data_IF_014966931863
#
_entry.id   IF_014966931863
#
_cell.length_a   1.000
_cell.length_b   1.000
_cell.length_c   1.000
_cell.angle_alpha   90.00
_cell.angle_beta   90.00
_cell.angle_gamma   90.00
#
_symmetry.space_group_name_H-M   'P 1'
#
loop_
_entity.id
_entity.type
_entity.pdbx_description
1 polymer ?
#
# COMPACT_ATOMS: atom_id res chain seq x y z
N UNK A 1 -77.16 -38.00 55.29
CA UNK A 1 -75.59 -38.01 55.00
C UNK A 1 -75.67 -36.54 54.48
N UNK A 2 -74.32 -35.29 55.07
CA UNK A 2 -74.34 -34.29 54.70
C UNK A 2 -72.62 -33.93 54.89
N UNK A 3 -71.87 -33.77 53.71
CA UNK A 3 -70.46 -34.01 53.55
C UNK A 3 -69.97 -32.89 53.82
N UNK A 4 -69.39 -31.91 55.10
CA UNK A 4 -68.83 -31.06 54.85
C UNK A 4 -67.49 -30.77 53.98
N UNK A 5 -67.50 -29.59 52.77
CA UNK A 5 -66.77 -29.24 51.98
C UNK A 5 -65.29 -28.68 52.92
N UNK A 6 -64.02 -29.48 53.47
CA UNK A 6 -62.74 -29.02 53.44
C UNK A 6 -62.44 -28.12 52.65
N UNK A 7 -62.26 -27.12 52.46
CA UNK A 7 -61.05 -26.07 51.40
C UNK A 7 -59.64 -26.24 51.52
N UNK A 8 -58.71 -27.31 50.97
CA UNK A 8 -57.53 -27.34 51.19
C UNK A 8 -56.71 -25.77 50.68
N UNK A 9 -56.13 -25.21 51.34
CA UNK A 9 -55.59 -23.66 50.51
C UNK A 9 -54.39 -24.21 50.64
N UNK A 10 -53.93 -23.87 49.13
CA UNK A 10 -52.86 -24.34 47.89
C UNK A 10 -51.59 -22.98 48.99
N UNK A 11 -50.92 -24.30 49.73
CA UNK A 11 -49.59 -23.40 49.79
C UNK A 11 -48.40 -23.33 48.89
N UNK A 12 -48.46 -22.05 48.10
CA UNK A 12 -47.27 -21.87 47.29
C UNK A 12 -45.99 -21.77 47.81
N UNK A 13 -45.01 -22.71 47.84
CA UNK A 13 -43.76 -22.55 48.69
C UNK A 13 -43.05 -21.14 48.02
N UNK A 14 -42.76 -20.19 49.00
CA UNK A 14 -41.98 -19.10 47.95
C UNK A 14 -40.31 -19.52 47.87
N UNK A 15 -39.71 -19.28 47.59
CA UNK A 15 -38.27 -19.62 47.16
C UNK A 15 -37.64 -18.14 48.28
N UNK A 16 -37.19 -19.30 48.85
CA UNK A 16 -35.76 -18.80 49.92
C UNK A 16 -35.09 -17.27 49.55
N UNK A 17 -35.25 -15.90 50.35
CA UNK A 17 -34.46 -14.80 50.14
C UNK A 17 -33.12 -15.05 49.27
N UNK A 18 -31.93 -15.58 50.07
CA UNK A 18 -30.65 -16.76 49.91
C UNK A 18 -30.58 -16.85 48.17
N UNK A 19 -31.65 -18.05 48.14
CA UNK A 19 -31.38 -18.46 46.95
C UNK A 19 -31.47 -18.05 45.67
N UNK A 20 -32.73 -16.03 45.61
CA UNK A 20 -33.01 -15.21 44.56
C UNK A 20 -31.84 -14.11 44.93
N UNK A 21 -30.88 -14.21 45.48
CA UNK A 21 -29.83 -13.56 45.97
C UNK A 21 -28.72 -14.20 45.25
N UNK A 22 -28.76 -15.39 45.26
CA UNK A 22 -27.13 -16.39 44.53
C UNK A 22 -27.71 -15.98 42.89
N UNK A 23 -29.17 -16.44 42.34
CA UNK A 23 -29.68 -16.41 40.83
C UNK A 23 -29.16 -15.12 40.52
N UNK A 24 -29.47 -13.42 41.45
CA UNK A 24 -29.40 -12.73 41.14
C UNK A 24 -27.59 -12.40 40.65
N UNK A 25 -26.99 -12.72 41.47
CA UNK A 25 -25.44 -12.72 41.46
C UNK A 25 -24.72 -13.59 40.10
N UNK A 26 -25.10 -14.97 40.11
CA UNK A 26 -24.98 -15.44 39.07
C UNK A 26 -25.57 -14.98 37.37
N UNK A 27 -26.41 -14.04 37.53
CA UNK A 27 -27.07 -13.33 36.48
C UNK A 27 -26.29 -12.32 36.28
N UNK A 28 -25.56 -11.65 37.31
CA UNK A 28 -24.71 -10.49 37.24
C UNK A 28 -23.20 -10.76 36.74
N UNK A 29 -23.27 -11.69 36.79
CA UNK A 29 -21.93 -12.15 36.77
C UNK A 29 -21.67 -13.26 35.19
N UNK A 30 -23.16 -13.51 34.79
CA UNK A 30 -23.31 -13.75 33.00
C UNK A 30 -23.45 -12.40 32.37
N UNK A 31 -23.86 -11.70 32.57
CA UNK A 31 -24.24 -10.24 31.85
C UNK A 31 -22.49 -9.33 31.75
N UNK A 32 -21.34 -9.36 33.08
CA UNK A 32 -20.07 -9.14 32.84
C UNK A 32 -19.30 -9.90 31.93
N UNK A 33 -19.70 -11.14 32.08
CA UNK A 33 -18.86 -12.03 30.65
C UNK A 33 -19.79 -11.78 29.59
N UNK A 34 -20.89 -11.96 29.37
CA UNK A 34 -21.83 -10.91 27.39
C UNK A 34 -21.00 -9.84 27.74
N UNK A 35 -21.43 -8.96 28.46
CA UNK A 35 -20.55 -7.78 27.90
C UNK A 35 -19.06 -7.78 27.55
N UNK A 36 -17.96 -8.31 28.20
CA UNK A 36 -16.72 -8.49 27.61
C UNK A 36 -16.52 -9.30 26.33
N UNK A 37 -17.56 -10.31 26.48
CA UNK A 37 -17.27 -11.12 24.71
C UNK A 37 -17.98 -10.24 23.52
N UNK A 38 -18.65 -8.90 24.30
CA UNK A 38 -19.50 -7.78 23.37
C UNK A 38 -18.40 -7.26 22.48
N UNK A 39 -17.30 -6.48 24.20
CA UNK A 39 -16.35 -5.57 23.81
C UNK A 39 -15.36 -5.89 22.78
N UNK A 40 -14.97 -7.31 23.01
CA UNK A 40 -14.10 -8.02 22.26
C UNK A 40 -14.89 -8.24 20.69
N UNK A 41 -15.94 -8.36 20.24
CA UNK A 41 -16.23 -8.31 18.86
C UNK A 41 -16.45 -7.39 18.35
N UNK A 42 -17.14 -6.35 18.74
CA UNK A 42 -16.60 -4.47 18.51
C UNK A 42 -15.59 -4.15 18.08
N UNK A 43 -14.50 -4.71 19.08
CA UNK A 43 -12.97 -4.75 19.01
C UNK A 43 -12.54 -5.08 17.80
N UNK A 44 -13.08 -6.39 17.44
CA UNK A 44 -12.92 -7.05 16.14
C UNK A 44 -13.44 -6.63 14.93
N UNK A 45 -14.93 -5.90 15.05
CA UNK A 45 -15.33 -5.30 13.67
C UNK A 45 -14.85 -4.13 13.80
N UNK A 46 -14.26 -2.89 14.63
CA UNK A 46 -12.94 -1.83 14.52
C UNK A 46 -11.87 -2.25 13.76
N UNK A 47 -11.31 -3.32 14.34
CA UNK A 47 -9.43 -3.77 13.78
C UNK A 47 -10.63 -4.05 12.35
N UNK A 48 -11.66 -5.22 11.69
CA UNK A 48 -12.16 -5.22 10.44
C UNK A 48 -12.15 -4.08 9.74
N UNK A 49 -13.01 -3.32 10.18
CA UNK A 49 -12.79 -1.46 9.40
C UNK A 49 -11.96 -1.07 9.16
N UNK A 50 -10.56 -1.41 10.10
CA UNK A 50 -9.42 -0.67 9.45
C UNK A 50 -8.68 -1.72 8.68
N UNK A 51 -8.83 -2.51 8.14
CA UNK A 51 -7.98 -3.29 7.07
C UNK A 51 -7.41 -2.43 5.91
N UNK A 52 -6.78 -1.70 5.79
CA UNK A 52 -6.13 -0.87 4.59
C UNK A 52 -6.61 -1.46 3.41
N UNK A 53 -7.14 -0.27 2.82
CA UNK A 53 -7.65 -0.83 1.16
C UNK A 53 -6.68 -0.92 0.37
N UNK A 54 -6.42 -2.19 0.19
CA UNK A 54 -5.24 -2.38 -1.13
C UNK A 54 -5.72 -1.80 -2.26
N UNK A 55 -4.71 -1.17 -2.92
CA UNK A 55 -5.17 -0.57 -4.54
C UNK A 55 -5.54 -1.98 -5.22
N UNK A 56 -6.07 -2.12 -6.59
CA UNK A 56 -5.52 -2.86 -6.86
C UNK A 56 -4.26 -2.89 -8.20
N UNK A 57 -3.59 -4.24 -8.54
CA UNK A 57 -2.38 -4.02 -9.50
C UNK A 57 -2.58 -3.10 -10.56
N UNK A 58 -1.77 -2.74 -10.80
CA UNK A 58 -1.72 -1.29 -12.02
C UNK A 58 -2.79 0.00 -11.82
N UNK A 59 -3.35 0.18 -10.81
CA UNK A 59 -4.16 1.28 -10.18
C UNK A 59 -3.43 2.05 -9.64
N UNK A 60 -2.07 2.10 -9.11
CA UNK A 60 -0.92 3.30 -8.60
C UNK A 60 -0.15 3.37 -9.47
N UNK A 61 0.45 2.31 -10.38
CA UNK A 61 1.15 2.52 -11.44
C UNK A 61 0.40 3.64 -12.69
N UNK A 62 -0.48 3.59 -12.83
CA UNK A 62 -1.46 4.46 -13.91
C UNK A 62 -1.64 5.72 -12.96
N UNK A 63 -1.38 5.41 -11.75
CA UNK A 63 -1.49 7.42 -11.19
C UNK A 63 -0.45 8.08 -11.16
N UNK A 64 0.94 7.38 -10.74
CA UNK A 64 1.76 7.89 -11.24
C UNK A 64 2.65 7.82 -12.29
N UNK A 65 2.00 6.81 -13.14
CA UNK A 65 2.32 7.73 -14.77
C UNK A 65 1.66 8.73 -14.58
N UNK A 66 0.27 9.09 -14.82
CA UNK A 66 0.00 10.53 -15.08
C UNK A 66 0.38 11.44 -14.65
N UNK A 67 0.55 11.43 -13.21
CA UNK A 67 1.62 12.63 -12.64
C UNK A 67 2.45 13.12 -12.46
N UNK A 68 3.70 11.84 -12.90
CA UNK A 68 4.85 12.15 -13.82
C UNK A 68 4.84 12.77 -15.18
N UNK A 69 4.06 12.48 -15.77
CA UNK A 69 3.69 12.82 -17.53
C UNK A 69 3.34 14.83 -17.01
N UNK A 70 2.60 15.08 -16.00
CA UNK A 70 2.61 16.24 -15.53
C UNK A 70 3.45 17.22 -15.09
N UNK A 71 4.27 16.65 -14.33
CA UNK A 71 5.37 17.77 -13.70
C UNK A 71 6.88 17.54 -14.19
N UNK A 72 7.34 18.28 -14.39
CA UNK A 72 9.23 18.20 -15.24
C UNK A 72 10.14 17.97 -13.81
N UNK A 73 9.71 17.51 -12.70
CA UNK A 73 10.86 17.50 -11.82
C UNK A 73 11.59 16.49 -11.99
N UNK A 74 12.53 16.63 -11.80
CA UNK A 74 14.29 15.27 -11.87
C UNK A 74 13.58 14.67 -11.06
N UNK A 75 14.03 13.31 -11.47
CA UNK A 75 13.73 12.20 -10.68
C UNK A 75 14.87 11.44 -10.05
N UNK A 76 16.14 11.82 -10.21
CA UNK A 76 17.49 11.47 -9.96
C UNK A 76 17.64 12.48 -9.04
N UNK A 77 18.41 11.60 -7.51
CA UNK A 77 18.47 12.59 -6.73
C UNK A 77 20.00 13.45 -6.85
N UNK A 78 19.80 14.92 -7.36
CA UNK A 78 20.75 15.70 -7.76
C UNK A 78 22.48 14.88 -6.76
N UNK A 79 22.48 14.85 -5.65
CA UNK A 79 23.45 14.47 -4.67
C UNK A 79 24.44 13.20 -5.39
N UNK A 80 23.20 12.19 -5.66
CA UNK A 80 23.93 10.91 -6.47
C UNK A 80 24.33 11.02 -7.72
N UNK A 81 23.63 11.51 -8.38
CA UNK A 81 23.77 12.10 -9.74
C UNK A 81 25.43 13.03 -9.94
N UNK A 82 25.02 13.87 -9.13
CA UNK A 82 26.85 14.30 -8.70
C UNK A 82 27.88 13.71 -8.52
N UNK A 83 27.58 12.80 -7.32
CA UNK A 83 28.52 11.63 -7.27
C UNK A 83 28.97 11.01 -8.54
N UNK A 84 27.82 10.24 -8.97
CA UNK A 84 28.42 9.81 -10.24
C UNK A 84 29.08 10.39 -11.44
N UNK A 85 28.41 11.55 -11.71
CA UNK A 85 29.63 12.36 -12.72
C UNK A 85 31.23 12.72 -12.44
N UNK A 86 31.13 13.03 -11.20
CA UNK A 86 32.72 13.08 -10.30
C UNK A 86 33.36 11.78 -10.08
N UNK A 87 32.69 10.48 -10.53
CA UNK A 87 33.57 9.00 -10.88
C UNK A 87 34.09 8.93 -12.05
N UNK A 88 33.12 9.51 -13.14
CA UNK A 88 33.53 9.15 -14.49
C UNK A 88 34.28 10.23 -14.75
N UNK A 89 34.47 11.12 -14.96
CA UNK A 89 35.55 12.45 -14.77
C UNK A 89 36.75 12.06 -14.22
N UNK A 90 36.81 11.27 -12.86
CA UNK A 90 37.69 10.83 -11.81
C UNK A 90 38.92 9.54 -13.13
N UNK A 91 37.78 8.49 -13.58
CA UNK A 91 38.04 7.73 -14.39
C UNK A 91 38.63 7.94 -15.81
N UNK A 92 38.73 9.24 -16.71
CA UNK A 92 38.87 9.62 -17.11
C UNK A 92 40.47 10.56 -17.36
N UNK A 93 41.33 10.29 -16.08
CA UNK A 93 42.11 11.03 -15.77
C UNK A 93 42.03 12.58 -15.88
N UNK A 94 40.94 13.16 -15.83
CA UNK A 94 41.17 14.69 -15.94
C UNK A 94 41.16 15.33 -14.35
N UNK A 95 41.84 15.48 -13.95
CA UNK A 95 42.47 16.59 -12.71
C UNK A 95 42.16 17.26 -12.75
N UNK A 96 41.62 18.40 -11.42
CA UNK A 96 41.66 19.70 -11.23
C UNK A 96 40.23 19.88 -11.71
N UNK A 97 39.45 19.52 -12.20
CA UNK A 97 37.99 20.51 -12.99
C UNK A 97 36.92 20.35 -12.29
N UNK A 98 36.60 21.38 -11.56
CA UNK A 98 35.63 21.97 -11.13
C UNK A 98 34.01 21.89 -11.45
N UNK A 99 33.42 21.39 -11.39
CA UNK A 99 32.02 21.96 -12.23
C UNK A 99 31.29 22.89 -11.74
N UNK A 100 30.69 23.74 -12.65
CA UNK A 100 29.46 24.36 -12.23
C UNK A 100 28.41 23.45 -11.85
N UNK A 101 27.34 24.11 -10.83
CA UNK A 101 26.37 23.62 -10.40
C UNK A 101 25.16 23.35 -11.36
N UNK A 102 25.17 24.70 -12.40
CA UNK A 102 24.39 24.54 -13.53
C UNK A 102 24.83 23.61 -14.76
N UNK A 103 25.94 23.11 -14.68
CA UNK A 103 26.52 22.10 -15.89
C UNK A 103 26.07 20.71 -15.33
N UNK A 104 25.95 20.73 -14.13
CA UNK A 104 25.46 19.43 -13.52
C UNK A 104 24.18 19.20 -13.54
N UNK A 105 23.07 20.59 -13.24
CA UNK A 105 21.69 20.06 -13.53
C UNK A 105 21.30 20.08 -14.95
N UNK A 106 22.13 20.63 -16.16
CA UNK A 106 22.11 20.69 -17.46
C UNK A 106 22.37 19.06 -17.83
N UNK A 107 23.71 18.60 -17.25
CA UNK A 107 23.44 16.93 -18.04
C UNK A 107 22.63 16.41 -16.98
N UNK A 108 22.02 16.22 -15.91
CA UNK A 108 20.90 15.48 -15.47
C UNK A 108 19.84 15.75 -16.22
N UNK A 109 19.42 16.62 -17.00
CA UNK A 109 18.12 17.02 -17.43
C UNK A 109 18.37 16.25 -18.52
N UNK A 110 19.05 16.47 -19.79
CA UNK A 110 19.55 15.28 -20.14
C UNK A 110 19.52 14.06 -20.44
N UNK A 111 20.55 13.64 -19.45
CA UNK A 111 20.23 12.13 -18.73
C UNK A 111 19.07 11.64 -19.21
N UNK A 112 18.01 12.68 -17.59
CA UNK A 112 17.09 12.06 -17.72
C UNK A 112 15.83 11.36 -18.82
N UNK A 113 15.78 13.10 -19.68
CA UNK A 113 14.95 12.99 -21.33
C UNK A 113 15.95 12.12 -21.94
N UNK A 114 16.51 11.69 -22.15
CA UNK A 114 17.56 10.28 -22.94
C UNK A 114 16.63 9.10 -22.59
N UNK A 115 17.06 8.72 -20.75
CA UNK A 115 15.96 7.51 -20.53
C UNK A 115 14.68 7.43 -20.63
N UNK A 116 14.07 8.72 -20.71
CA UNK A 116 12.83 8.49 -20.63
C UNK A 116 12.12 8.45 -21.89
N UNK A 117 12.78 8.70 -23.33
CA UNK A 117 12.53 8.53 -24.50
C UNK A 117 13.06 6.95 -25.31
N UNK A 118 14.07 6.76 -24.33
CA UNK A 118 14.39 5.27 -24.77
C UNK A 118 13.02 4.12 -23.99
N UNK A 119 12.73 4.88 -23.13
CA UNK A 119 11.70 3.81 -22.19
C UNK A 119 10.38 4.37 -22.84
N UNK A 120 10.48 4.97 -23.65
CA UNK A 120 8.58 5.15 -24.54
C UNK A 120 9.10 4.18 -25.70
N UNK A 121 10.10 4.14 -26.56
CA UNK A 121 10.62 3.27 -27.57
C UNK A 121 10.48 1.87 -26.93
N UNK A 122 11.15 1.51 -25.87
CA UNK A 122 11.03 0.13 -25.44
C UNK A 122 9.27 -0.47 -25.16
N UNK A 123 8.67 0.19 -24.70
CA UNK A 123 7.16 0.34 -23.95
C UNK A 123 6.35 -0.17 -25.31
N UNK A 124 6.64 0.51 -26.68
CA UNK A 124 5.97 0.68 -27.57
C UNK A 124 6.69 -0.63 -28.29
N UNK A 125 7.52 -1.77 -28.00
CA UNK A 125 8.05 -2.80 -28.60
C UNK A 125 7.91 -3.46 -27.60
N UNK A 126 7.44 -3.56 -25.82
CA UNK A 126 6.68 -4.43 -25.54
C UNK A 126 5.24 -4.82 -25.96
N UNK A 127 4.61 -3.81 -26.55
CA UNK A 127 3.19 -3.47 -26.44
C UNK A 127 3.18 -4.51 -28.11
N UNK A 128 4.32 -4.34 -28.87
CA UNK A 128 4.59 -5.41 -30.01
C UNK A 128 4.05 -6.47 -29.65
N UNK A 129 5.08 -6.90 -29.08
CA UNK A 129 5.09 -8.60 -28.45
C UNK A 129 4.42 -8.95 -27.50
N UNK A 130 2.84 -8.28 -27.66
CA UNK A 130 1.79 -8.40 -26.78
C UNK A 130 1.84 -8.41 -24.97
N UNK A 131 3.14 -7.98 -24.82
CA UNK A 131 3.21 -7.57 -23.38
C UNK A 131 2.64 -5.98 -22.87
N UNK A 132 3.09 -5.97 -21.23
CA UNK A 132 2.98 -4.86 -20.62
C UNK A 132 4.03 -4.36 -19.89
N UNK A 133 4.91 -5.27 -19.56
CA UNK A 133 6.20 -5.42 -18.76
C UNK A 133 7.05 -5.59 -20.29
N UNK A 134 7.96 -4.96 -19.88
CA UNK A 134 9.33 -4.11 -20.77
C UNK A 134 9.96 -5.26 -19.91
N UNK A 135 10.80 -5.63 -20.81
CA UNK A 135 12.23 -6.37 -20.58
C UNK A 135 13.85 -6.11 -21.24
N UNK A 136 14.55 -6.54 -20.83
CA UNK A 136 16.16 -6.01 -21.04
C UNK A 136 16.42 -6.05 -22.86
N UNK A 137 15.68 -7.88 -23.41
CA UNK A 137 15.54 -7.67 -24.64
C UNK A 137 14.66 -6.00 -25.69
N UNK A 138 13.88 -5.72 -24.69
CA UNK A 138 13.14 -4.48 -25.90
C UNK A 138 14.06 -3.33 -25.52
N UNK A 139 14.57 -3.27 -24.84
CA UNK A 139 15.81 -2.03 -24.50
C UNK A 139 16.95 -2.35 -24.73
N UNK A 140 17.40 -3.20 -25.27
CA UNK A 140 18.80 -3.89 -26.57
C UNK A 140 17.98 -3.70 -27.74
N UNK A 141 16.80 -4.14 -28.21
CA UNK A 141 16.20 -4.07 -29.50
C UNK A 141 16.12 -2.81 -29.80
N UNK A 142 15.60 -1.69 -29.14
CA UNK A 142 15.47 0.28 -28.88
C UNK A 142 16.47 0.50 -29.49
N UNK A 143 17.27 0.39 -28.82
CA UNK A 143 18.72 0.54 -28.96
C UNK A 143 19.68 0.67 -29.86
N UNK A 144 19.51 -0.94 -30.45
CA UNK A 144 19.63 -1.29 -32.22
C UNK A 144 18.70 -0.50 -33.12
N UNK A 145 17.56 -0.14 -32.91
CA UNK A 145 17.16 0.05 -34.19
C UNK A 145 17.54 1.45 -34.02
N UNK A 146 17.64 2.48 -32.72
CA UNK A 146 18.21 4.06 -33.02
C UNK A 146 19.64 4.16 -33.56
N UNK A 147 20.92 3.15 -33.41
CA UNK A 147 21.54 3.48 -33.41
C UNK A 147 21.53 3.27 -35.10
N UNK A 148 20.83 2.36 -35.64
CA UNK A 148 20.88 2.37 -37.23
C UNK A 148 19.68 3.02 -38.09
N UNK A 149 18.73 3.76 -36.68
CA UNK A 149 18.48 5.33 -38.10
C UNK A 149 19.18 6.31 -38.34
N UNK A 150 20.11 6.84 -37.54
CA UNK A 150 21.03 7.25 -37.38
C UNK A 150 20.59 8.68 -36.34
N UNK A 151 19.48 8.40 -35.82
CA UNK A 151 19.34 9.70 -34.49
C UNK A 151 20.55 9.06 -33.35
N UNK A 152 21.39 9.44 -33.67
CA UNK A 152 22.62 9.89 -32.66
C UNK A 152 22.47 11.34 -32.35
N UNK A 153 22.17 11.46 -31.10
CA UNK A 153 22.04 13.10 -30.40
C UNK A 153 23.49 13.66 -30.23
#
# INVERSE_FOLDING_TARGET
MPRIKTCVRKNYARKSTASIEIEKKLEAKRKESQNSCEASNEVKKIVQKQKKRRFRRGTVALRDIRYYQNVTQNLIPAASFQRFVREIFREFKIGGITFQTAAISALQTAAEAYIVNMMENTNLLANHAKRVTIFPKDIILAKRIMESNGVRL
#
